data_IF_917218530038
#
_entry.id   IF_917218530038
#
_cell.length_a   1.000
_cell.length_b   1.000
_cell.length_c   1.000
_cell.angle_alpha   90.00
_cell.angle_beta   90.00
_cell.angle_gamma   90.00
#
_symmetry.space_group_name_H-M   'P 1'
#
loop_
_entity.id
_entity.type
_entity.pdbx_description
1 polymer ?
#
# COMPACT_ATOMS: atom_id res chain seq x y z
N UNK A 1 -16.24 -7.87 4.87
CA UNK A 1 -17.37 -7.54 4.64
C UNK A 1 -16.92 -6.27 3.86
N UNK A 2 -17.66 -6.82 2.45
CA UNK A 2 -17.16 -5.41 1.89
C UNK A 2 -18.43 -4.29 1.53
N UNK A 3 -17.49 -3.06 2.77
CA UNK A 3 -18.80 -1.93 1.86
C UNK A 3 -18.78 -1.46 0.87
N UNK A 4 -20.19 -1.83 0.06
CA UNK A 4 -20.83 -1.51 -0.89
C UNK A 4 -21.25 -0.01 -1.10
N UNK A 5 -20.53 1.23 -0.91
CA UNK A 5 -20.88 2.42 -0.94
C UNK A 5 -19.50 3.42 -1.27
N UNK A 6 -18.69 3.04 -1.16
CA UNK A 6 -17.47 4.35 -2.06
C UNK A 6 -17.48 3.74 -3.47
N UNK A 7 -17.00 4.23 -3.96
CA UNK A 7 -16.42 4.08 -5.55
C UNK A 7 -15.03 3.59 -5.50
N UNK A 8 -14.89 2.73 -4.84
CA UNK A 8 -13.92 1.95 -4.53
C UNK A 8 -14.34 0.22 -4.23
N UNK A 9 -13.11 -0.01 -4.32
CA UNK A 9 -12.51 -1.77 -4.43
C UNK A 9 -11.87 -1.68 -3.10
N UNK A 10 -11.96 -2.27 -2.07
CA UNK A 10 -10.69 -2.02 -1.12
C UNK A 10 -10.81 -3.82 -0.91
N UNK A 11 -9.25 -3.75 -0.24
CA UNK A 11 -8.93 -5.21 0.32
C UNK A 11 -7.32 -5.25 1.41
N UNK A 12 -7.35 -6.39 1.94
CA UNK A 12 -6.38 -5.69 2.71
C UNK A 12 -4.59 -6.98 2.70
N UNK A 13 -3.54 -6.95 2.65
CA UNK A 13 -3.05 -7.32 2.17
C UNK A 13 -1.88 -7.51 3.81
N UNK A 14 -1.33 -9.08 4.76
CA UNK A 14 -0.85 -9.07 5.31
C UNK A 14 0.63 -9.75 4.83
N UNK A 15 1.71 -8.49 4.70
CA UNK A 15 3.16 -8.95 4.30
C UNK A 15 3.96 -9.26 5.40
N UNK A 16 3.95 -10.71 5.97
CA UNK A 16 4.51 -10.92 6.99
C UNK A 16 5.99 -11.22 6.76
N UNK A 17 6.56 -11.34 5.68
CA UNK A 17 7.89 -11.24 5.81
C UNK A 17 8.88 -9.85 5.85
N UNK A 18 8.30 -8.89 5.58
CA UNK A 18 8.67 -7.47 6.05
C UNK A 18 7.58 -6.43 6.62
N UNK A 19 6.55 -7.56 7.67
CA UNK A 19 6.08 -6.54 8.61
C UNK A 19 5.38 -5.59 8.64
N UNK A 20 5.10 -5.69 7.17
CA UNK A 20 3.59 -4.54 6.64
C UNK A 20 2.28 -5.60 6.56
N UNK A 21 1.11 -4.05 7.43
CA UNK A 21 -0.21 -4.48 6.91
C UNK A 21 0.00 -3.27 5.70
N UNK A 22 -1.04 -3.54 4.70
CA UNK A 22 -1.27 -3.01 3.56
C UNK A 22 -2.55 -2.87 3.35
N UNK A 23 -3.48 -1.88 3.30
CA UNK A 23 -4.63 -1.61 2.39
C UNK A 23 -4.62 -1.00 1.14
N UNK A 24 -5.09 -1.88 0.32
CA UNK A 24 -5.22 -1.27 -1.14
C UNK A 24 -6.91 -1.07 -1.32
N UNK A 25 -6.58 0.04 -2.28
CA UNK A 25 -7.77 0.47 -2.82
C UNK A 25 -7.48 0.95 -4.30
N UNK A 26 -8.66 0.71 -5.23
CA UNK A 26 -8.92 1.21 -7.13
C UNK A 26 -10.13 1.77 -7.20
N UNK A 27 -10.26 2.36 -7.98
CA UNK A 27 -11.90 3.51 -8.42
C UNK A 27 -12.38 2.37 -8.96
N UNK A 28 -13.80 1.59 -8.37
CA UNK A 28 -14.82 0.57 -9.27
C UNK A 28 -15.22 1.11 -10.93
N UNK A 29 -14.43 1.73 -11.48
CA UNK A 29 -14.37 2.20 -12.89
C UNK A 29 -13.01 2.83 -13.27
N UNK A 30 -12.21 2.96 -12.62
CA UNK A 30 -10.95 3.25 -13.20
C UNK A 30 -9.85 2.42 -12.54
N UNK A 31 -9.35 1.80 -13.22
CA UNK A 31 -8.06 0.78 -12.68
C UNK A 31 -6.75 1.37 -13.09
N UNK A 32 -6.48 2.52 -13.75
CA UNK A 32 -5.40 2.71 -13.76
C UNK A 32 -4.43 3.57 -12.87
N UNK A 33 -4.86 3.46 -11.45
CA UNK A 33 -4.38 4.00 -10.02
C UNK A 33 -4.42 3.06 -8.97
N UNK A 34 -3.38 2.43 -8.33
CA UNK A 34 -3.42 1.51 -7.38
C UNK A 34 -3.49 1.96 -5.81
N UNK A 35 -4.32 2.72 -5.62
CA UNK A 35 -3.78 3.43 -3.91
C UNK A 35 -3.63 2.86 -2.91
N UNK A 36 -2.93 2.71 -1.97
CA UNK A 36 -2.72 1.98 -0.49
C UNK A 36 -2.32 3.43 0.54
N UNK A 37 -2.80 2.76 1.41
CA UNK A 37 -1.96 3.00 3.05
C UNK A 37 -1.52 1.35 3.27
N UNK A 38 -0.18 1.86 4.46
CA UNK A 38 0.59 0.42 4.84
C UNK A 38 1.55 1.01 6.41
N UNK A 39 1.20 0.27 7.31
CA UNK A 39 1.53 0.26 8.72
C UNK A 39 2.58 -1.04 9.39
N UNK A 40 3.57 -0.64 9.58
CA UNK A 40 4.13 -1.57 10.49
C UNK A 40 3.62 -2.55 11.14
N UNK A 41 3.75 -3.69 11.58
CA UNK A 41 2.82 -5.05 12.62
C UNK A 41 3.49 -4.35 13.68
N UNK A 42 4.80 -3.90 13.76
CA UNK A 42 5.49 -3.36 14.90
C UNK A 42 4.74 -2.29 15.90
N UNK A 43 3.93 -1.44 15.21
CA UNK A 43 3.54 -0.14 15.44
C UNK A 43 1.88 -0.12 15.95
N UNK A 44 1.37 -1.60 15.67
CA UNK A 44 0.18 -1.18 15.76
C UNK A 44 -0.62 -0.92 16.81
N UNK A 45 -0.09 -0.17 18.02
CA UNK A 45 -0.89 0.51 18.96
C UNK A 45 -0.78 2.03 18.76
N UNK A 46 -0.25 2.29 17.72
CA UNK A 46 -0.28 3.40 16.31
C UNK A 46 -1.09 3.88 15.78
N UNK A 47 -2.69 4.56 16.15
CA UNK A 47 -3.68 4.82 15.23
C UNK A 47 -3.35 5.79 14.13
N UNK A 48 -2.58 5.18 13.24
CA UNK A 48 -2.80 5.70 11.90
C UNK A 48 -2.00 4.75 10.69
N UNK A 49 -2.33 5.25 9.41
CA UNK A 49 -1.44 5.06 8.68
C UNK A 49 -0.08 6.05 8.64
N UNK A 50 1.45 4.96 8.55
CA UNK A 50 2.24 4.81 8.65
C UNK A 50 2.69 5.71 6.80
N UNK A 51 2.66 5.13 5.85
CA UNK A 51 2.72 5.38 4.60
C UNK A 51 1.39 5.51 4.34
N UNK A 52 0.95 6.34 3.09
CA UNK A 52 0.36 6.01 2.03
C UNK A 52 0.76 6.98 0.71
N UNK A 53 0.12 6.08 -0.30
CA UNK A 53 0.11 6.72 -1.79
C UNK A 53 -0.49 6.09 -3.01
N UNK A 54 0.41 6.31 -3.94
CA UNK A 54 -0.43 5.45 -4.85
C UNK A 54 0.59 4.53 -6.13
N UNK A 55 0.34 3.86 -7.02
CA UNK A 55 1.46 3.79 -8.38
C UNK A 55 0.38 3.73 -9.40
N UNK A 56 0.57 4.13 -10.49
CA UNK A 56 0.03 4.56 -11.96
C UNK A 56 0.97 3.53 -12.79
N UNK A 57 -0.17 3.39 -14.05
CA UNK A 57 0.25 2.73 -15.14
C UNK A 57 1.29 2.56 -15.70
N UNK A 58 2.40 3.65 -15.06
CA UNK A 58 3.63 3.86 -16.44
C UNK A 58 4.60 3.46 -14.65
N UNK A 59 4.15 2.28 -13.62
CA UNK A 59 4.68 2.36 -12.57
C UNK A 59 6.01 3.38 -11.69
N UNK A 60 4.81 4.48 -12.18
CA UNK A 60 5.39 5.47 -11.15
C UNK A 60 4.51 5.77 -9.55
N UNK A 61 5.45 5.30 -8.06
CA UNK A 61 5.09 5.31 -7.28
C UNK A 61 5.47 6.49 -6.57
N UNK A 62 4.10 6.82 -6.26
CA UNK A 62 4.25 8.12 -5.50
C UNK A 62 3.96 7.87 -3.74
N UNK A 63 4.72 8.54 -2.47
CA UNK A 63 4.86 7.83 -1.57
C UNK A 63 4.42 9.56 -0.83
N UNK A 64 2.93 9.16 0.20
CA UNK A 64 3.50 10.00 1.71
C UNK A 64 3.69 9.49 2.77
N UNK A 65 4.37 10.09 3.65
CA UNK A 65 4.94 9.88 5.30
C UNK A 65 4.53 10.54 5.60
N UNK A 66 3.50 9.75 6.85
CA UNK A 66 2.29 10.71 7.91
C UNK A 66 3.21 10.65 8.99
N UNK A 67 3.83 12.06 9.40
CA UNK A 67 4.47 12.58 10.40
C UNK A 67 5.68 12.53 9.79
N UNK A 68 6.50 14.03 10.20
CA UNK A 68 7.72 14.50 9.30
C UNK A 68 9.03 13.65 10.23
N UNK A 69 8.91 13.02 11.39
CA UNK A 69 9.81 12.98 12.40
C UNK A 69 10.00 11.43 12.33
N UNK A 70 9.85 10.34 11.79
CA UNK A 70 10.18 9.09 12.06
C UNK A 70 11.49 8.54 12.62
N UNK A 71 11.70 7.58 13.41
CA UNK A 71 13.40 7.05 13.44
C UNK A 71 13.44 5.98 12.16
N UNK A 72 14.46 6.50 11.32
CA UNK A 72 14.47 5.24 10.38
C UNK A 72 16.06 4.58 10.55
N UNK A 73 15.33 3.30 11.22
CA UNK A 73 16.65 2.06 11.42
C UNK A 73 17.11 1.72 9.52
N UNK A 74 18.19 1.17 9.40
CA UNK A 74 18.64 0.52 8.64
C UNK A 74 17.94 -0.65 8.00
N UNK A 75 16.76 -1.23 9.17
CA UNK A 75 16.35 -2.60 9.14
C UNK A 75 14.87 -1.85 8.21
N UNK A 76 14.42 -0.69 8.92
CA UNK A 76 13.04 0.31 8.24
C UNK A 76 13.41 0.38 6.89
N UNK A 77 14.79 1.00 6.20
CA UNK A 77 14.58 1.61 5.40
C UNK A 77 14.81 0.51 4.18
N UNK A 78 15.19 -0.87 4.53
CA UNK A 78 15.32 -2.34 3.71
C UNK A 78 13.87 -2.53 3.55
N UNK A 79 13.45 -2.72 4.54
CA UNK A 79 11.76 -3.70 4.58
C UNK A 79 10.73 -2.17 4.07
N UNK A 80 11.38 -1.03 3.77
CA UNK A 80 10.39 -0.22 2.50
C UNK A 80 10.81 -0.06 1.20
N UNK A 81 12.03 -0.50 0.76
CA UNK A 81 12.68 -0.98 -0.43
C UNK A 81 11.87 -2.47 -0.90
N UNK A 82 11.64 -3.19 0.00
CA UNK A 82 10.60 -4.60 -0.72
C UNK A 82 9.47 -4.21 -0.85
N UNK A 83 8.87 -3.56 0.21
CA UNK A 83 7.38 -2.85 -0.17
C UNK A 83 7.45 -2.01 -0.81
N UNK A 84 8.26 -1.41 -1.75
CA UNK A 84 8.17 -0.97 -3.38
C UNK A 84 8.06 -2.13 -3.94
N UNK A 85 8.16 -2.89 -3.85
CA UNK A 85 8.50 -3.88 -5.24
C UNK A 85 7.25 -5.24 -5.38
N UNK A 86 6.60 -5.49 -3.72
CA UNK A 86 5.61 -5.99 -3.25
C UNK A 86 4.14 -5.15 -3.86
N UNK A 87 4.40 -3.74 -3.94
CA UNK A 87 2.88 -2.59 -4.06
C UNK A 87 2.79 -2.92 -5.70
N UNK A 88 4.65 -2.64 -6.53
CA UNK A 88 4.35 -2.87 -8.10
C UNK A 88 3.97 -4.27 -8.33
N UNK A 89 4.47 -5.36 -7.74
CA UNK A 89 4.01 -6.73 -8.15
C UNK A 89 2.34 -6.56 -8.10
N UNK A 90 2.03 -6.42 -6.62
CA UNK A 90 0.08 -6.32 -6.60
C UNK A 90 -0.45 -5.82 -7.58
N UNK A 91 0.06 -4.20 -8.44
CA UNK A 91 -0.37 -3.92 -9.39
C UNK A 91 -0.65 -4.65 -10.76
N UNK A 92 0.69 -4.95 -11.09
CA UNK A 92 0.81 -5.79 -12.19
C UNK A 92 -0.54 -7.28 -12.00
N UNK A 93 -0.18 -7.97 -10.82
CA UNK A 93 -1.18 -8.82 -10.72
C UNK A 93 -2.72 -8.50 -11.06
N UNK A 94 -3.31 -7.42 -10.23
CA UNK A 94 -4.26 -6.45 -10.70
C UNK A 94 -4.70 -6.38 -11.58
N UNK A 95 -3.73 -5.63 -12.72
CA UNK A 95 -4.05 -5.47 -13.84
C UNK A 95 -4.22 -7.24 -15.16
N UNK A 96 -3.10 -7.87 -14.73
CA UNK A 96 -3.28 -8.68 -15.65
C UNK A 96 -4.65 -9.69 -14.84
N UNK A 97 -5.84 -9.74 -13.95
CA UNK A 97 -6.87 -10.63 -13.26
C UNK A 97 -7.77 -9.34 -14.02
N UNK A 98 -7.69 -8.15 -14.30
CA UNK A 98 -8.94 -7.43 -14.76
C UNK A 98 -8.96 -7.19 -16.54
N UNK A 99 -7.92 -7.34 -17.47
CA UNK A 99 -7.79 -7.47 -19.14
C UNK A 99 -8.32 -8.82 -19.07
#
# INVERSE_FOLDING_TARGET
MEKENSGFFEYTKHYKAISFNVKYYFRTNDFRELFFTAQPLDRMESTGDFLYGKIDRDFKLQIGIKEFQIIMSKELHERMGTLYEEIRNEYVRFINKNL
#
